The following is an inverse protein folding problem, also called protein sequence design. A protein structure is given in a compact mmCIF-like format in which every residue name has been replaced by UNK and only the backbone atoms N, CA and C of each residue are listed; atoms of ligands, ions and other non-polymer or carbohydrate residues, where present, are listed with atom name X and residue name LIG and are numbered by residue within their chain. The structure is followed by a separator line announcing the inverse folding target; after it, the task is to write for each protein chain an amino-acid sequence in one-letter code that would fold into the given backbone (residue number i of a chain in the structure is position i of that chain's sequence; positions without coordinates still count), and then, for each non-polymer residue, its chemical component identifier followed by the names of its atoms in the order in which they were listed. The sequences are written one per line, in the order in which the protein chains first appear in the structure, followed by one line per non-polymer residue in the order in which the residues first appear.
data_IF_460455130262
#
_entry.id   IF_460455130262
#
_cell.length_a   1.000
_cell.length_b   1.000
_cell.length_c   1.000
_cell.angle_alpha   90.00
_cell.angle_beta   90.00
_cell.angle_gamma   90.00
#
_symmetry.space_group_name_H-M   'P 1'
#
loop_
_entity.id
_entity.type
_entity.pdbx_description
1 polymer ?
#
# COMPACT_ATOMS: atom_id res chain seq x y z
N UNK A 1 22.44 3.91 -11.95
CA UNK A 1 20.89 3.10 -11.70
C UNK A 1 20.11 4.61 -11.73
N UNK A 2 18.82 4.36 -12.42
CA UNK A 2 17.98 5.59 -11.87
C UNK A 2 16.58 5.12 -11.47
N UNK A 3 16.46 5.33 -10.01
CA UNK A 3 15.10 5.21 -9.33
C UNK A 3 13.82 6.33 -9.63
N UNK A 4 13.10 5.47 -9.80
CA UNK A 4 11.90 6.28 -10.39
C UNK A 4 10.56 6.12 -9.27
N UNK A 5 10.82 5.90 -7.65
CA UNK A 5 9.55 5.69 -7.11
C UNK A 5 9.71 6.08 -6.11
N UNK A 6 8.62 6.41 -5.27
CA UNK A 6 8.09 6.59 -3.70
C UNK A 6 8.89 5.83 -2.73
N UNK A 7 9.19 6.38 -1.88
CA UNK A 7 10.25 5.72 -0.71
C UNK A 7 9.92 6.33 0.24
N UNK A 8 10.09 5.45 1.50
CA UNK A 8 9.66 5.79 2.80
C UNK A 8 10.96 7.44 3.52
N UNK A 9 10.15 8.17 3.94
CA UNK A 9 11.04 8.89 4.62
C UNK A 9 12.52 9.14 5.11
N UNK A 10 12.74 7.80 5.05
CA UNK A 10 14.12 7.41 5.85
C UNK A 10 15.25 7.12 4.92
N UNK A 11 14.66 7.06 4.13
CA UNK A 11 15.58 6.57 2.92
C UNK A 11 16.37 6.66 2.39
N UNK A 12 15.90 8.15 1.85
CA UNK A 12 17.09 9.59 1.49
C UNK A 12 18.63 9.19 2.48
N UNK A 13 18.19 9.44 3.92
CA UNK A 13 19.49 9.59 5.29
C UNK A 13 19.97 8.07 5.73
N UNK A 14 19.28 6.73 4.75
CA UNK A 14 20.19 5.88 4.87
C UNK A 14 21.01 5.19 3.76
N UNK A 15 20.13 6.06 2.08
CA UNK A 15 21.52 6.23 1.51
C UNK A 15 22.72 7.08 1.33
N UNK A 16 22.48 8.05 2.07
CA UNK A 16 23.34 8.97 2.58
C UNK A 16 24.22 8.13 3.54
N UNK A 17 23.99 7.80 4.73
CA UNK A 17 24.78 6.59 5.66
C UNK A 17 25.59 5.79 4.71
N UNK A 18 25.33 5.65 3.55
CA UNK A 18 25.67 4.08 2.91
C UNK A 18 26.70 4.42 1.99
N UNK A 19 27.39 5.94 2.06
CA UNK A 19 28.27 7.03 1.22
C UNK A 19 27.72 7.06 0.08
N UNK A 20 26.48 6.62 -0.60
CA UNK A 20 25.83 7.09 -1.60
C UNK A 20 24.88 8.44 -1.34
N UNK A 21 25.03 9.16 -2.59
CA UNK A 21 24.05 10.78 -2.74
C UNK A 21 22.71 10.32 -3.22
N UNK A 22 21.37 10.36 -2.71
CA UNK A 22 19.92 10.46 -3.29
C UNK A 22 19.92 11.93 -3.85
N UNK A 23 19.56 11.93 -5.00
CA UNK A 23 18.47 12.47 -5.70
C UNK A 23 17.04 12.74 -5.46
N UNK A 24 16.60 13.48 -4.63
CA UNK A 24 15.52 13.12 -3.78
C UNK A 24 14.65 14.80 -4.62
N UNK A 25 12.95 14.57 -4.94
CA UNK A 25 12.20 15.58 -5.17
C UNK A 25 10.99 15.19 -3.96
N UNK A 26 10.89 16.15 -3.08
CA UNK A 26 8.82 16.58 -2.79
C UNK A 26 8.26 16.81 -3.51
N UNK A 27 7.47 15.85 -3.95
CA UNK A 27 5.78 15.68 -4.74
C UNK A 27 4.62 16.32 -4.15
N UNK A 28 3.69 17.07 -4.69
CA UNK A 28 3.25 17.79 -4.72
C UNK A 28 1.90 16.83 -4.25
N UNK A 29 0.80 16.81 -3.58
CA UNK A 29 -0.16 16.26 -3.61
C UNK A 29 -0.82 15.20 -4.24
N UNK A 30 -1.36 16.00 -5.63
CA UNK A 30 -1.65 15.33 -6.98
C UNK A 30 -0.62 14.15 -7.20
N UNK A 31 0.73 14.98 -7.51
CA UNK A 31 1.48 14.18 -7.84
C UNK A 31 2.32 12.88 -6.24
N UNK A 32 1.91 12.96 -5.69
CA UNK A 32 1.74 11.91 -4.55
C UNK A 32 0.89 11.05 -4.51
N UNK A 33 0.16 11.52 -4.72
CA UNK A 33 -1.44 10.18 -5.17
C UNK A 33 -1.74 9.15 -5.79
N UNK A 34 -0.75 10.01 -7.11
CA UNK A 34 -0.35 8.95 -8.42
C UNK A 34 0.70 8.35 -7.86
N UNK A 35 1.64 8.64 -7.41
CA UNK A 35 2.94 8.01 -7.07
C UNK A 35 2.53 6.40 -5.62
N UNK A 36 1.36 7.07 -4.93
CA UNK A 36 0.95 6.16 -4.11
C UNK A 36 -0.10 4.81 -4.51
N UNK A 37 -0.26 5.17 -5.89
CA UNK A 37 -1.23 3.94 -6.61
C UNK A 37 -0.07 3.22 -7.10
N UNK A 38 0.98 3.86 -7.80
CA UNK A 38 2.14 3.20 -8.37
C UNK A 38 2.69 2.10 -7.03
N UNK A 39 2.76 2.61 -5.66
CA UNK A 39 3.41 1.86 -5.23
C UNK A 39 2.98 1.08 -4.81
N UNK A 40 1.26 1.11 -4.47
CA UNK A 40 0.46 -0.09 -4.40
C UNK A 40 0.72 -1.47 -4.81
N UNK A 41 0.96 -0.82 -6.46
CA UNK A 41 0.96 -2.12 -7.89
C UNK A 41 2.34 -2.96 -7.21
N UNK A 42 3.44 -1.74 -7.35
CA UNK A 42 5.32 -2.21 -7.09
C UNK A 42 5.15 -3.30 -5.62
N UNK A 43 4.74 -2.94 -4.51
CA UNK A 43 4.54 -3.60 -3.55
C UNK A 43 3.86 -4.59 -3.41
N UNK A 44 2.73 -5.10 -4.22
CA UNK A 44 1.64 -6.10 -4.47
C UNK A 44 2.23 -7.17 -5.58
N UNK A 45 3.16 -6.51 -5.99
CA UNK A 45 4.32 -7.42 -6.98
C UNK A 45 5.68 -7.83 -6.22
N UNK A 46 5.53 -7.34 -5.40
CA UNK A 46 7.18 -7.60 -4.68
C UNK A 46 6.72 -8.47 -3.80
N UNK A 47 5.27 -8.31 -3.19
CA UNK A 47 5.09 -9.84 -2.50
C UNK A 47 4.00 -11.13 -3.12
N UNK A 48 4.01 -11.05 -4.79
CA UNK A 48 3.42 -12.36 -5.15
C UNK A 48 4.30 -12.85 -5.54
N UNK A 49 5.83 -12.07 -6.09
CA UNK A 49 7.12 -13.02 -5.84
C UNK A 49 8.09 -13.50 -4.92
N UNK A 50 7.52 -12.25 -3.66
CA UNK A 50 8.67 -13.04 -3.20
C UNK A 50 7.87 -13.91 -1.83
N UNK A 51 6.69 -13.65 -1.46
CA UNK A 51 5.67 -13.89 -0.75
C UNK A 51 6.52 -13.70 0.82
N UNK A 52 7.63 -12.44 1.18
CA UNK A 52 7.95 -12.10 2.55
C UNK A 52 6.64 -11.50 3.62
N UNK A 53 6.66 -11.30 4.45
CA UNK A 53 6.36 -10.79 5.21
C UNK A 53 6.90 -9.21 5.24
N UNK A 54 7.98 -8.63 5.19
CA UNK A 54 7.95 -6.95 4.66
C UNK A 54 7.10 -5.88 3.84
N UNK A 55 6.88 -7.02 2.77
CA UNK A 55 5.79 -6.47 1.49
C UNK A 55 4.60 -6.27 2.24
N UNK A 56 3.95 -7.38 3.23
CA UNK A 56 2.64 -7.00 3.88
C UNK A 56 2.60 -5.49 4.35
N UNK A 57 3.92 -5.63 5.13
CA UNK A 57 3.69 -3.75 6.14
C UNK A 57 4.33 -2.65 5.37
N UNK A 58 4.68 -2.84 3.84
CA UNK A 58 4.63 -2.01 2.90
C UNK A 58 3.50 -1.60 2.37
N UNK A 59 2.53 -3.04 1.93
CA UNK A 59 1.05 -2.92 1.54
C UNK A 59 0.16 -1.86 2.72
N UNK A 60 0.45 -2.20 4.04
CA UNK A 60 -0.60 -1.78 4.94
C UNK A 60 -0.12 -0.47 4.96
N UNK A 61 1.22 -0.26 4.99
CA UNK A 61 1.31 1.18 5.04
C UNK A 61 0.90 1.95 4.33
N UNK A 62 1.29 1.48 2.49
CA UNK A 62 0.33 2.43 1.19
C UNK A 62 -0.81 2.45 1.71
N UNK A 63 -1.84 1.66 2.20
CA UNK A 63 -3.18 1.35 2.28
C UNK A 63 -3.68 2.54 3.16
N UNK A 64 -2.98 2.21 4.50
CA UNK A 64 -2.80 3.93 5.53
C UNK A 64 -2.84 5.58 4.82
N UNK A 65 -1.94 5.50 3.91
CA UNK A 65 -1.81 6.56 3.54
C UNK A 65 -2.70 6.88 2.18
N UNK A 66 -3.34 5.95 1.21
CA UNK A 66 -4.30 6.13 0.69
C UNK A 66 -5.71 6.71 1.32
N UNK A 67 -6.28 5.83 2.27
CA UNK A 67 -7.21 6.47 3.04
C UNK A 67 -7.41 7.88 3.55
N UNK A 68 -5.99 8.34 3.85
CA UNK A 68 -5.81 9.47 4.36
C UNK A 68 -5.79 10.88 3.21
N UNK A 69 -5.62 10.19 1.72
CA UNK A 69 -5.81 11.23 0.96
C UNK A 69 -6.75 10.89 0.42
N UNK A 70 -7.73 10.16 0.76
CA UNK A 70 -9.25 10.18 0.13
C UNK A 70 -9.74 11.00 1.54
N UNK A 71 -8.85 11.43 2.09
CA UNK A 71 -9.88 12.22 3.33
C UNK A 71 -10.60 11.55 4.48
N UNK A 72 -10.77 10.27 4.20
CA UNK A 72 -10.82 9.30 5.70
C UNK A 72 -10.53 8.95 6.71
N UNK A 73 -10.55 9.27 8.26
CA UNK A 73 -9.65 9.04 9.61
C UNK A 73 -10.18 7.56 9.24
N UNK A 74 -9.08 6.75 9.80
CA UNK A 74 -8.48 5.65 10.47
C UNK A 74 -9.56 4.84 11.19
N UNK A 75 -10.16 5.47 11.88
CA UNK A 75 -11.51 4.99 12.65
C UNK A 75 -12.86 4.39 12.07
N UNK A 76 -12.42 5.56 11.11
CA UNK A 76 -14.41 5.69 10.04
C UNK A 76 -13.92 4.17 8.94
N UNK A 77 -12.70 4.73 8.76
CA UNK A 77 -12.35 3.24 7.44
C UNK A 77 -11.92 1.73 8.30
N UNK A 78 -11.83 2.09 9.56
CA UNK A 78 -12.26 0.51 10.03
C UNK A 78 -13.69 -0.09 10.73
N UNK A 79 -14.91 1.36 10.91
CA UNK A 79 -15.82 0.82 10.91
C UNK A 79 -16.47 0.57 9.76
N UNK A 80 -15.93 0.61 8.62
CA UNK A 80 -16.38 0.17 7.14
C UNK A 80 -16.25 -0.78 6.94
N UNK A 81 -14.72 -1.07 7.56
CA UNK A 81 -14.71 -2.47 7.22
C UNK A 81 -15.02 -3.61 8.05
N UNK A 82 -15.32 -3.44 9.56
CA UNK A 82 -16.06 -4.33 10.17
C UNK A 82 -17.79 -4.27 9.33
N UNK A 83 -18.01 -3.25 8.98
CA UNK A 83 -19.54 -3.85 8.47
C UNK A 83 -19.49 -4.26 7.56
N UNK A 84 -18.72 -3.98 6.63
CA UNK A 84 -18.43 -4.71 5.17
C UNK A 84 -18.52 -6.50 5.87
N UNK A 85 -17.57 -6.96 6.91
CA UNK A 85 -17.51 -7.61 7.34
C UNK A 85 -18.79 -8.71 8.17
N UNK A 86 -19.34 -7.90 8.44
CA UNK A 86 -20.30 -8.38 9.34
C UNK A 86 -21.76 -8.65 8.72
N UNK A 87 -21.91 -7.91 7.23
CA UNK A 87 -22.84 -7.87 6.32
C UNK A 87 -22.48 -9.29 5.15
N UNK A 88 -21.05 -9.19 4.90
CA UNK A 88 -20.92 -10.12 3.83
C UNK A 88 -20.32 -11.80 4.04
N UNK A 89 -19.91 -11.50 5.49
CA UNK A 89 -18.57 -12.51 6.35
C UNK A 89 -17.29 -11.93 5.62
N UNK A 90 -16.07 -12.87 6.38
CA UNK A 90 -14.73 -13.20 5.47
C UNK A 90 -14.36 -13.87 4.89
N UNK A 91 -12.71 -13.97 4.85
CA UNK A 91 -12.34 -15.11 3.76
C UNK A 91 -11.93 -16.04 4.86
N UNK A 92 -12.56 -16.64 6.21
CA UNK A 92 -12.11 -17.54 6.92
C UNK A 92 -13.05 -18.68 6.55
N UNK A 93 -13.68 -18.95 6.04
CA UNK A 93 -14.12 -19.95 5.47
C UNK A 93 -13.68 -20.58 3.85
N UNK A 94 -12.71 -20.11 3.55
CA UNK A 94 -11.65 -20.37 2.14
C UNK A 94 -12.85 -20.58 0.92
N UNK A 95 -14.15 -19.98 0.63
CA UNK A 95 -15.09 -20.37 -0.12
C UNK A 95 -14.50 -19.76 -1.45
N UNK A 96 -14.56 -20.46 -2.16
CA UNK A 96 -14.19 -20.16 -3.61
C UNK A 96 -15.33 -20.29 -5.00
N UNK A 97 -16.22 -19.43 -5.61
CA UNK A 97 -17.13 -19.40 -6.58
C UNK A 97 -16.54 -19.38 -7.66
N UNK A 98 -17.31 -21.11 -7.99
CA UNK A 98 -17.21 -21.62 -9.16
C UNK A 98 -18.10 -21.24 -10.41
N UNK A 99 -19.06 -21.02 -10.74
CA UNK A 99 -19.84 -20.83 -11.13
C UNK A 99 -21.80 -20.17 -10.29
N UNK A 100 -22.75 -19.54 -11.29
CA UNK A 100 -24.06 -19.34 -10.60
C UNK A 100 -24.80 -19.94 -11.61
N UNK A 101 -26.09 -20.49 -11.62
CA UNK A 101 -26.89 -20.76 -12.33
C UNK A 101 -28.08 -19.95 -12.28
N UNK A 102 -29.03 -19.19 -12.63
CA UNK A 102 -30.43 -19.05 -12.53
C UNK A 102 -31.25 -19.77 -11.70
#
# INVERSE_FOLDING_TARGET
MKYHKLVRDKIPEIIEKAGLKPRIKTLSDSEFSIELEKKLEEEMHEYLESHELEELIDIEEVILKLIKVKGVKKEDFEKLRENKKKKRGAFDKKIFLIETTD
#
